data_IF_561469514213
#
_entry.id   IF_561469514213
#
_cell.length_a   1.000
_cell.length_b   1.000
_cell.length_c   1.000
_cell.angle_alpha   90.00
_cell.angle_beta   90.00
_cell.angle_gamma   90.00
#
_symmetry.space_group_name_H-M   'P 1'
#
loop_
_entity.id
_entity.type
_entity.pdbx_description
1 polymer ?
#
# COMPACT_ATOMS: atom_id res chain seq x y z
N UNK A 1 -12.39 -6.78 -1.16
CA UNK A 1 -11.90 -5.19 -0.54
C UNK A 1 -10.02 -5.22 -0.48
N UNK A 2 -9.71 -4.09 -0.89
CA UNK A 2 -8.09 -4.66 -0.47
C UNK A 2 -7.83 -3.84 0.79
N UNK A 3 -8.37 -3.14 1.31
CA UNK A 3 -8.56 -2.91 2.81
C UNK A 3 -9.87 -2.21 3.64
N UNK A 4 -9.85 -2.83 4.42
CA UNK A 4 -10.78 -2.52 5.90
C UNK A 4 -11.55 -1.25 6.18
N UNK A 5 -12.75 -1.27 6.68
CA UNK A 5 -13.19 0.45 7.11
C UNK A 5 -12.09 0.86 8.50
N UNK A 6 -11.63 0.00 9.18
CA UNK A 6 -11.12 -0.02 10.44
C UNK A 6 -9.80 0.40 9.89
N UNK A 7 -9.41 -0.53 9.10
CA UNK A 7 -7.49 0.37 8.27
C UNK A 7 -7.97 2.08 8.14
N UNK A 8 -8.99 2.00 6.97
CA UNK A 8 -9.21 3.75 6.42
C UNK A 8 -9.52 4.56 8.16
N UNK A 9 -10.07 3.78 9.08
CA UNK A 9 -10.58 4.82 9.98
C UNK A 9 -9.14 5.77 10.72
N UNK A 10 -8.47 3.74 11.04
CA UNK A 10 -6.90 4.57 12.00
C UNK A 10 -6.08 5.68 10.90
N UNK A 11 -5.83 5.59 9.77
CA UNK A 11 -5.25 6.56 8.99
C UNK A 11 -5.84 7.68 8.76
N UNK A 12 -7.24 8.10 9.01
CA UNK A 12 -7.82 9.41 8.87
C UNK A 12 -8.03 9.78 10.45
N UNK A 13 -7.97 8.81 11.30
CA UNK A 13 -8.33 9.60 12.69
C UNK A 13 -6.52 10.19 12.78
N UNK A 14 -5.60 10.16 12.40
CA UNK A 14 -4.00 10.22 12.06
C UNK A 14 -4.25 11.65 11.31
N UNK A 15 -4.98 11.49 10.92
CA UNK A 15 -5.36 12.84 9.98
C UNK A 15 -6.47 13.78 10.11
N UNK A 16 -7.55 13.27 10.79
CA UNK A 16 -8.69 14.74 11.82
C UNK A 16 -9.94 13.59 12.73
N UNK A 17 -10.50 14.10 13.60
CA UNK A 17 -10.70 13.59 14.73
C UNK A 17 -12.61 13.91 14.44
N UNK A 18 -12.89 13.88 12.90
CA UNK A 18 -14.15 13.89 12.72
C UNK A 18 -14.76 12.69 12.87
N UNK A 19 -15.82 12.34 13.73
CA UNK A 19 -16.39 11.59 14.57
C UNK A 19 -17.67 11.25 13.09
N UNK A 20 -18.44 12.23 12.22
CA UNK A 20 -19.00 11.29 11.32
C UNK A 20 -19.63 10.34 10.39
N UNK A 21 -18.19 9.47 10.10
CA UNK A 21 -18.14 8.35 8.74
C UNK A 21 -18.62 6.74 9.41
N UNK A 22 -19.91 6.82 8.44
CA UNK A 22 -20.64 5.52 8.99
C UNK A 22 -19.67 4.36 8.03
N UNK A 23 -19.87 3.23 8.28
CA UNK A 23 -19.06 2.12 8.21
C UNK A 23 -19.12 1.83 6.42
N UNK A 24 -20.43 2.12 6.14
CA UNK A 24 -21.08 2.21 4.47
C UNK A 24 -20.18 3.67 3.87
N UNK A 25 -20.28 4.47 4.61
CA UNK A 25 -19.72 6.10 3.88
C UNK A 25 -18.22 5.77 3.42
N UNK A 26 -17.12 4.82 4.31
CA UNK A 26 -16.15 4.32 4.50
C UNK A 26 -15.78 3.01 3.21
N UNK A 27 -16.72 2.49 3.19
CA UNK A 27 -17.18 1.09 2.21
C UNK A 27 -17.04 1.72 0.70
N UNK A 28 -17.69 2.74 0.61
CA UNK A 28 -17.99 3.57 -0.92
C UNK A 28 -17.12 3.78 -1.25
N UNK A 29 -15.52 4.35 -0.81
CA UNK A 29 -14.55 5.24 -0.95
C UNK A 29 -13.06 3.90 -0.98
N UNK A 30 -13.06 3.04 0.29
CA UNK A 30 -12.48 1.74 -0.20
C UNK A 30 -13.04 0.94 -1.64
N UNK A 31 -13.99 1.03 -2.38
CA UNK A 31 -14.76 0.44 -3.36
C UNK A 31 -14.16 1.39 -4.49
N UNK A 32 -14.00 2.50 -4.13
CA UNK A 32 -13.63 4.04 -5.58
C UNK A 32 -12.04 3.39 -5.51
N UNK A 33 -11.21 3.50 -4.31
CA UNK A 33 -10.07 3.84 -4.29
C UNK A 33 -9.34 1.80 -4.62
N UNK A 34 -10.13 0.92 -4.68
CA UNK A 34 -9.97 -0.09 -5.09
C UNK A 34 -9.95 -0.46 -6.86
N UNK A 35 -10.67 0.08 -7.17
CA UNK A 35 -10.87 0.40 -8.37
C UNK A 35 -9.77 0.75 -9.26
N UNK A 36 -9.55 1.99 -8.73
CA UNK A 36 -8.34 2.98 -9.37
C UNK A 36 -6.89 1.85 -9.19
N UNK A 37 -6.43 1.26 -8.29
CA UNK A 37 -5.40 0.81 -7.27
C UNK A 37 -5.27 -0.38 -8.55
N UNK A 38 -6.75 -1.47 -8.98
CA UNK A 38 -6.77 -2.98 -10.16
C UNK A 38 -6.38 -1.97 -11.01
N UNK A 39 -7.38 -0.64 -11.78
CA UNK A 39 -6.92 -0.53 -13.24
C UNK A 39 -4.79 -0.38 -13.41
N UNK A 40 -4.49 0.98 -12.33
CA UNK A 40 -3.08 0.63 -12.66
C UNK A 40 -2.36 -0.77 -12.50
N UNK A 41 -2.78 -1.65 -11.55
CA UNK A 41 -2.11 -2.81 -11.29
C UNK A 41 -2.58 -3.87 -12.16
N UNK A 42 -3.17 -3.38 -13.17
CA UNK A 42 -3.55 -5.24 -13.93
C UNK A 42 -3.27 -5.26 -15.16
N UNK A 43 -2.26 -4.30 -15.29
CA UNK A 43 -1.36 -4.76 -16.74
C UNK A 43 0.04 -5.63 -16.02
N UNK A 44 -0.04 -6.03 -14.48
CA UNK A 44 1.00 -6.43 -14.41
C UNK A 44 0.46 -7.96 -13.22
N UNK A 45 -0.55 -7.39 -12.29
CA UNK A 45 -1.43 -8.02 -11.36
C UNK A 45 -2.61 -8.60 -11.60
N UNK A 46 -3.54 -8.63 -12.50
CA UNK A 46 -4.80 -8.87 -12.88
C UNK A 46 -5.22 -10.68 -12.74
N UNK A 47 -4.39 -11.36 -12.80
CA UNK A 47 -4.28 -12.39 -12.41
C UNK A 47 -4.46 -12.47 -10.84
N UNK A 48 -3.87 -12.05 -10.40
CA UNK A 48 -3.63 -11.89 -8.66
C UNK A 48 -4.59 -11.48 -7.69
N UNK A 49 -5.70 -10.75 -8.34
CA UNK A 49 -6.53 -9.83 -8.09
C UNK A 49 -7.56 -10.92 -7.36
N UNK A 50 -7.65 -12.05 -7.88
CA UNK A 50 -8.86 -13.62 -7.25
C UNK A 50 -8.13 -13.95 -5.91
N UNK A 51 -6.83 -13.96 -5.56
CA UNK A 51 -6.28 -13.96 -4.54
C UNK A 51 -6.51 -13.29 -3.65
N UNK A 52 -6.72 -11.87 -3.45
CA UNK A 52 -6.39 -10.71 -2.95
C UNK A 52 -7.97 -10.12 -2.64
N UNK A 53 -9.23 -11.26 -2.64
CA UNK A 53 -10.10 -10.90 -2.38
C UNK A 53 -10.56 -9.70 -1.37
N UNK A 54 -10.11 -10.00 0.20
CA UNK A 54 -10.03 -9.98 1.25
C UNK A 54 -8.49 -8.81 2.02
N UNK A 55 -8.79 -8.33 2.76
CA UNK A 55 -8.17 -7.64 3.23
C UNK A 55 -7.09 -8.36 3.84
N UNK A 56 -6.80 -9.57 4.33
CA UNK A 56 -6.13 -10.63 5.18
C UNK A 56 -5.08 -11.02 3.84
N UNK A 57 -5.56 -11.31 2.86
CA UNK A 57 -4.80 -11.89 1.54
C UNK A 57 -4.74 -10.81 0.85
N UNK A 58 -4.63 -9.30 1.11
CA UNK A 58 -3.90 -8.75 0.29
C UNK A 58 -2.48 -8.05 0.65
N UNK A 59 -1.47 -7.98 -0.34
CA UNK A 59 -0.17 -7.65 -0.24
C UNK A 59 -0.35 -6.78 0.64
N UNK A 60 0.73 -6.32 1.77
CA UNK A 60 0.78 -5.40 3.34
C UNK A 60 1.10 -4.01 2.11
N UNK A 61 1.87 -3.90 1.13
CA UNK A 61 1.91 -3.03 0.73
C UNK A 61 0.93 -1.84 -0.12
N UNK A 62 -0.09 -2.70 -0.53
CA UNK A 62 -1.49 -2.91 -1.89
C UNK A 62 -2.21 -2.16 -0.57
N UNK A 63 -2.56 -3.19 0.65
CA UNK A 63 -3.16 -2.82 1.29
C UNK A 63 -3.27 -1.49 2.27
N UNK A 64 -2.60 -0.74 2.47
CA UNK A 64 -1.82 0.15 2.97
C UNK A 64 -2.20 1.14 1.98
N UNK A 65 -1.89 1.23 0.60
CA UNK A 65 -1.82 2.22 -0.42
C UNK A 65 -3.95 2.56 -0.87
N UNK A 66 -4.20 0.99 -0.18
CA UNK A 66 -5.84 1.24 -0.67
C UNK A 66 -6.29 1.97 0.44
N UNK A 67 -6.25 1.59 1.42
CA UNK A 67 -6.51 2.19 3.26
C UNK A 67 -6.19 3.98 2.90
N UNK A 68 -5.01 4.64 2.49
CA UNK A 68 -4.31 5.97 2.60
C UNK A 68 -4.91 6.18 1.35
N UNK A 69 -5.51 5.55 0.05
CA UNK A 69 -6.29 6.17 -0.86
C UNK A 69 -7.66 6.77 -0.47
N UNK A 70 -8.39 5.40 0.58
CA UNK A 70 -9.49 5.80 0.48
C UNK A 70 -9.99 6.68 1.82
N UNK A 71 -9.18 6.83 2.48
CA UNK A 71 -9.11 7.94 3.42
C UNK A 71 -9.09 9.36 2.95
N UNK A 72 -7.61 9.65 2.03
CA UNK A 72 -8.16 11.25 1.42
C UNK A 72 -9.61 11.01 0.45
N UNK A 73 -10.04 9.83 -0.28
CA UNK A 73 -11.33 10.31 -0.47
C UNK A 73 -12.11 10.61 0.51
N UNK A 74 -12.44 10.18 1.98
CA UNK A 74 -13.09 10.79 2.74
C UNK A 74 -12.97 12.00 3.24
N UNK A 75 -11.75 12.44 3.22
CA UNK A 75 -11.36 13.79 3.83
C UNK A 75 -11.89 14.98 2.63
N UNK A 76 -11.92 14.29 0.99
CA UNK A 76 -12.40 15.29 -0.03
C UNK A 76 -13.93 15.66 0.52
N UNK A 77 -15.00 14.67 0.98
CA UNK A 77 -16.23 14.59 1.19
C UNK A 77 -16.62 14.94 2.30
N UNK A 78 -15.31 14.90 3.65
CA UNK A 78 -15.96 15.56 4.71
C UNK A 78 -15.70 17.33 5.01
N UNK A 79 -14.89 17.97 3.67
CA UNK A 79 -14.21 19.49 4.23
C UNK A 79 -15.08 19.87 2.85
N UNK A 80 -15.65 19.04 1.85
CA UNK A 80 -16.56 20.04 0.71
C UNK A 80 -15.00 20.51 -0.29
N UNK A 81 -15.14 21.10 -1.46
CA UNK A 81 -14.29 21.47 -1.62
C UNK A 81 -13.99 23.25 -1.23
N UNK A 82 -13.07 22.73 0.14
CA UNK A 82 -12.84 23.97 0.32
C UNK A 82 -11.27 23.45 -0.04
N UNK A 83 -10.31 24.79 -0.99
CA UNK A 83 -8.95 24.49 -1.62
C UNK A 83 -7.89 24.01 -0.54
N UNK A 84 -7.70 23.84 0.42
CA UNK A 84 -7.15 23.49 1.34
C UNK A 84 -6.75 21.83 1.53
N UNK A 85 -8.52 21.45 2.09
CA UNK A 85 -8.92 19.89 1.77
C UNK A 85 -8.30 19.43 0.33
N UNK A 86 -8.73 20.11 -0.52
CA UNK A 86 -7.97 19.90 -1.96
C UNK A 86 -7.17 19.64 -2.51
N UNK A 87 -6.22 20.34 -2.39
CA UNK A 87 -4.77 20.38 -2.19
C UNK A 87 -4.13 19.05 -1.53
N UNK A 88 -4.62 19.04 -0.18
CA UNK A 88 -4.12 17.88 0.66
C UNK A 88 -4.57 16.62 0.13
N UNK A 89 -5.62 16.63 -0.39
CA UNK A 89 -5.84 15.04 -0.99
C UNK A 89 -5.46 15.09 -2.29
N UNK A 90 -5.19 15.71 -3.17
CA UNK A 90 -4.64 16.18 -4.18
C UNK A 90 -3.14 15.14 -3.90
N UNK A 91 -2.72 15.84 -3.53
CA UNK A 91 -1.22 15.56 -2.76
C UNK A 91 -1.15 13.66 -2.10
N UNK A 92 -2.09 13.38 -1.58
CA UNK A 92 -2.66 12.37 -1.04
C UNK A 92 -2.28 11.36 -2.34
N UNK A 93 -3.23 11.63 -3.30
CA UNK A 93 -3.70 10.72 -4.56
C UNK A 93 -2.54 10.48 -5.20
N UNK A 94 -1.87 11.48 -5.65
CA UNK A 94 -0.24 11.89 -5.99
C UNK A 94 0.77 10.86 -5.21
N UNK A 95 1.12 10.74 -3.89
CA UNK A 95 1.59 9.89 -2.86
C UNK A 95 1.15 8.25 -3.29
N UNK A 96 0.06 8.12 -3.54
CA UNK A 96 -0.95 6.73 -3.86
C UNK A 96 -0.72 5.97 -4.84
N UNK A 97 -0.41 7.20 -5.90
CA UNK A 97 0.09 6.71 -7.53
C UNK A 97 1.71 6.31 -7.48
N UNK A 98 2.37 7.09 -7.05
CA UNK A 98 3.76 7.12 -6.92
C UNK A 98 4.11 5.67 -6.24
N UNK A 99 3.58 5.42 -5.41
CA UNK A 99 3.65 4.15 -4.64
C UNK A 99 3.06 2.83 -5.33
N UNK A 100 2.26 3.52 -6.12
CA UNK A 100 1.73 2.11 -6.89
C UNK A 100 2.80 1.95 -7.93
N UNK A 101 3.11 3.04 -8.53
CA UNK A 101 4.08 3.08 -9.61
C UNK A 101 5.63 2.08 -9.35
N UNK A 102 6.27 2.59 -7.47
CA UNK A 102 6.95 1.63 -7.13
C UNK A 102 6.54 0.02 -6.93
N UNK A 103 5.32 0.28 -6.69
CA UNK A 103 5.10 -1.57 -6.83
C UNK A 103 5.24 -2.03 -8.55
N UNK A 104 5.20 -1.27 -9.41
CA UNK A 104 5.02 -1.22 -10.47
C UNK A 104 6.59 -1.87 -11.02
N UNK A 105 7.33 -1.06 -10.05
CA UNK A 105 8.89 -0.57 -10.81
C UNK A 105 9.62 -2.13 -9.65
N UNK A 106 9.11 -2.03 -8.46
CA UNK A 106 9.69 -3.20 -7.72
C UNK A 106 9.61 -5.11 -8.08
N UNK A 107 10.70 -5.41 -8.45
CA UNK A 107 11.31 -6.76 -8.80
C UNK A 107 10.51 -7.75 -7.73
N UNK A 108 9.95 -7.68 -6.64
CA UNK A 108 9.46 -8.63 -5.43
C UNK A 108 7.91 -7.38 -4.98
N UNK A 109 7.09 -8.59 -5.16
CA UNK A 109 5.92 -7.94 -4.11
C UNK A 109 5.51 -9.49 -3.03
N UNK A 110 5.45 -9.07 -2.34
CA UNK A 110 5.72 -9.74 -0.56
C UNK A 110 4.12 -9.78 0.05
N UNK A 111 3.58 -11.08 0.42
CA UNK A 111 2.73 -11.07 1.14
C UNK A 111 2.80 -10.90 2.77
N UNK A 112 1.46 -11.47 3.34
CA UNK A 112 1.54 -10.54 4.72
C UNK A 112 2.75 -11.70 5.51
N UNK A 113 2.87 -12.80 5.39
CA UNK A 113 3.32 -13.97 5.36
C UNK A 113 5.22 -13.78 5.19
N UNK A 114 4.88 -12.98 4.81
CA UNK A 114 6.47 -12.50 4.25
C UNK A 114 7.06 -13.18 3.00
N UNK A 115 5.86 -14.63 2.34
CA UNK A 115 6.38 -14.91 0.93
C UNK A 115 5.82 -14.13 -0.17
N UNK A 116 6.99 -14.40 -1.21
CA UNK A 116 7.06 -13.69 -2.69
C UNK A 116 6.21 -14.04 -3.42
N UNK A 117 5.04 -13.15 -3.45
CA UNK A 117 3.51 -13.19 -4.11
C UNK A 117 4.08 -13.18 -5.52
N UNK A 118 5.08 -11.91 -5.89
CA UNK A 118 5.37 -12.03 -7.34
C UNK A 118 6.77 -11.42 -6.75
N UNK A 119 8.08 -12.68 -8.18
CA UNK A 119 8.99 -11.70 -8.90
C UNK A 119 9.15 -11.61 -9.78
N UNK A 120 9.91 -10.48 -10.09
CA UNK A 120 9.46 -10.17 -11.69
C UNK A 120 10.48 -11.33 -12.90
N UNK A 121 10.40 -11.10 -14.01
CA UNK A 121 10.87 -11.91 -15.13
C UNK A 121 11.95 -13.04 -14.67
N UNK A 122 11.84 -14.24 -14.70
CA UNK A 122 12.63 -15.14 -14.47
C UNK A 122 14.22 -15.32 -15.87
N UNK A 123 14.05 -14.36 -16.65
CA UNK A 123 15.09 -14.11 -17.69
C UNK A 123 16.19 -12.78 -16.82
N UNK A 124 15.54 -11.97 -15.80
CA UNK A 124 16.36 -11.10 -14.75
C UNK A 124 17.20 -12.56 -13.87
N UNK A 125 18.41 -12.72 -14.05
CA UNK A 125 18.69 -14.26 -13.65
C UNK A 125 18.51 -14.42 -12.16
N UNK A 126 18.31 -15.70 -11.63
CA UNK A 126 18.39 -16.01 -10.38
C UNK A 126 19.85 -16.74 -10.81
N UNK A 127 21.07 -16.43 -11.46
CA UNK A 127 22.12 -16.86 -12.00
C UNK A 127 23.57 -16.03 -11.21
N UNK A 128 23.51 -15.21 -10.55
CA UNK A 128 24.60 -14.15 -9.88
C UNK A 128 24.69 -13.88 -8.92
N UNK A 129 23.13 -14.69 -7.94
CA UNK A 129 23.65 -14.66 -6.14
C UNK A 129 24.56 -15.58 -5.81
N UNK A 130 25.89 -15.65 -6.01
CA UNK A 130 26.54 -16.76 -5.26
C UNK A 130 26.53 -16.56 -3.54
N UNK A 131 26.18 -17.21 -3.24
CA UNK A 131 25.78 -17.63 -1.37
C UNK A 131 27.23 -17.79 -0.48
N UNK A 132 27.81 -17.64 -1.70
CA UNK A 132 29.34 -18.29 -1.40
C UNK A 132 30.40 -16.89 -1.35
N UNK A 133 30.05 -15.34 -1.73
CA UNK A 133 30.59 -14.14 -1.63
C UNK A 133 29.88 -13.05 -0.67
N UNK A 134 28.87 -13.65 0.14
CA UNK A 134 28.91 -13.19 1.51
C UNK A 134 29.77 -13.54 2.41
N UNK A 135 31.14 -13.28 2.55
CA UNK A 135 31.81 -13.07 3.66
C UNK A 135 31.05 -11.74 4.83
N UNK A 136 29.90 -12.59 5.17
CA UNK A 136 29.42 -11.93 6.51
C UNK A 136 30.26 -12.30 7.73
N UNK A 137 31.21 -11.69 7.95
CA UNK A 137 31.71 -11.93 9.35
C UNK A 137 30.83 -11.48 10.22
N UNK A 138 30.49 -12.47 11.24
CA UNK A 138 29.53 -12.38 12.44
C UNK A 138 29.99 -10.92 13.48
N UNK A 139 30.75 -9.87 13.08
CA UNK A 139 31.02 -9.25 13.91
C UNK A 139 29.95 -7.65 13.38
N UNK A 140 29.46 -8.33 12.13
CA UNK A 140 28.94 -6.72 11.34
C UNK A 140 27.03 -6.69 11.86
N UNK A 141 26.83 -7.53 12.94
CA UNK A 141 25.46 -7.36 13.81
C UNK A 141 25.48 -6.26 14.60
N UNK A 142 25.63 -5.30 13.94
CA UNK A 142 25.38 -3.62 15.13
C UNK A 142 25.14 -2.82 14.02
N UNK A 143 23.46 -2.85 13.72
CA UNK A 143 23.07 -1.57 13.22
C UNK A 143 21.49 -0.95 13.94
N UNK A 144 20.95 -1.63 14.56
CA UNK A 144 19.41 -0.93 14.67
C UNK A 144 19.97 -1.12 16.63
N UNK A 145 20.72 -0.65 17.06
CA UNK A 145 20.82 -0.15 19.18
C UNK A 145 20.88 1.49 18.29
N UNK A 146 20.10 2.32 17.50
CA UNK A 146 20.01 3.51 18.04
C UNK A 146 19.18 4.60 16.97
N UNK A 147 18.28 4.80 18.06
CA UNK A 147 17.13 6.34 17.71
C UNK A 147 16.10 6.00 19.15
N UNK A 148 16.05 6.21 20.06
CA UNK A 148 15.69 6.98 20.84
C UNK A 148 14.62 7.82 20.98
N UNK A 149 13.85 7.13 22.16
CA UNK A 149 13.08 8.27 23.36
C UNK A 149 12.63 9.76 22.90
#
# INVERSE_FOLDING_TARGET
>A
MFSSADDVRQRAEQLTSADDWSVSKIEERIQRADAEIKQVLAARFSSYFSSWATPSTTPPKIKNISADWAAALCLLDAYGIDARASDYAQLLEERCKAALQQVLDDNFLYGADGTVIYGGDPRIGVSDFNYDDLDIDEDDVDVFSGIVE
#
